data_IF_198410304726
#
_entry.id   IF_198410304726
#
_cell.length_a   1.000
_cell.length_b   1.000
_cell.length_c   1.000
_cell.angle_alpha   90.00
_cell.angle_beta   90.00
_cell.angle_gamma   90.00
#
_symmetry.space_group_name_H-M   'P 1'
#
loop_
_entity.id
_entity.type
_entity.pdbx_description
1 polymer ?
#
# COMPACT_ATOMS: atom_id res chain seq x y z
N UNK A 1 1.86 -2.84 11.09
CA UNK A 1 1.14 -2.30 10.13
C UNK A 1 0.36 -0.95 10.58
N UNK A 2 1.15 0.33 10.11
CA UNK A 2 0.80 2.04 11.36
C UNK A 2 -0.95 1.97 10.25
N UNK A 3 -1.59 2.36 10.63
CA UNK A 3 -2.74 3.01 10.47
C UNK A 3 -2.90 4.91 10.31
N UNK A 4 -2.72 5.41 10.03
CA UNK A 4 -2.64 7.09 10.84
C UNK A 4 -4.15 7.00 10.55
N UNK A 5 -5.20 7.64 11.86
CA UNK A 5 -6.31 8.68 11.37
C UNK A 5 -5.48 9.86 11.26
N UNK A 6 -6.20 10.21 10.35
CA UNK A 6 -5.89 12.10 9.91
C UNK A 6 -6.99 12.96 10.51
N UNK A 7 -6.50 14.03 11.26
CA UNK A 7 -7.40 15.22 12.36
C UNK A 7 -8.03 15.92 10.95
N UNK A 8 -9.29 16.13 11.01
CA UNK A 8 -10.24 17.01 10.15
C UNK A 8 -9.35 18.47 10.88
N UNK A 9 -8.73 18.83 9.63
CA UNK A 9 -8.02 20.27 9.63
C UNK A 9 -9.58 21.46 10.24
N UNK A 10 -9.60 22.16 11.00
CA UNK A 10 -10.06 23.46 10.68
C UNK A 10 -9.71 24.66 10.57
N UNK A 11 -9.95 25.31 9.68
CA UNK A 11 -8.77 26.25 9.47
C UNK A 11 -8.60 27.68 10.33
N UNK A 12 -7.55 27.69 10.87
CA UNK A 12 -7.01 28.90 11.76
C UNK A 12 -7.64 30.53 11.08
N UNK A 13 -8.44 31.22 11.75
CA UNK A 13 -8.28 32.99 11.13
C UNK A 13 -7.30 33.40 12.29
N UNK A 14 -6.92 34.21 11.85
CA UNK A 14 -5.81 35.31 12.77
C UNK A 14 -6.40 36.00 13.46
N UNK A 15 -6.71 36.46 15.18
CA UNK A 15 -6.49 37.46 15.42
C UNK A 15 -6.81 37.54 17.07
N UNK A 16 -5.93 38.12 17.80
CA UNK A 16 -5.74 38.50 19.24
C UNK A 16 -5.79 38.02 20.77
N UNK A 17 -4.92 38.16 21.55
CA UNK A 17 -4.61 37.75 22.53
C UNK A 17 -6.29 37.47 23.55
N UNK A 18 -6.08 36.45 24.18
CA UNK A 18 -6.49 36.28 25.31
C UNK A 18 -6.52 34.45 25.89
N UNK A 19 -6.43 34.46 27.61
CA UNK A 19 -5.99 33.24 28.14
C UNK A 19 -7.01 32.36 27.30
N UNK A 20 -7.14 30.90 27.02
CA UNK A 20 -8.33 30.32 26.80
C UNK A 20 -8.83 29.41 28.71
N UNK A 21 -10.04 29.96 28.78
CA UNK A 21 -10.79 29.81 29.81
C UNK A 21 -11.44 28.18 29.50
N UNK A 22 -11.06 27.88 30.66
CA UNK A 22 -11.60 26.20 31.45
C UNK A 22 -12.51 25.67 30.59
N UNK A 23 -12.69 24.55 29.76
CA UNK A 23 -13.98 24.28 28.86
C UNK A 23 -14.37 23.65 27.66
N UNK A 24 -13.93 22.85 26.86
CA UNK A 24 -14.79 21.88 26.05
C UNK A 24 -13.73 20.51 25.99
N UNK A 25 -13.99 19.55 26.86
CA UNK A 25 -13.44 18.53 26.54
C UNK A 25 -13.56 17.91 25.29
N UNK A 26 -12.69 17.57 24.02
CA UNK A 26 -13.28 17.25 23.12
C UNK A 26 -13.34 15.47 23.11
N UNK A 27 -13.44 14.97 24.19
CA UNK A 27 -13.45 13.41 24.47
C UNK A 27 -14.53 12.81 25.17
N UNK A 28 -15.49 14.00 25.53
CA UNK A 28 -16.90 13.88 25.95
C UNK A 28 -18.19 13.42 24.88
N UNK A 29 -17.47 11.68 24.89
CA UNK A 29 -18.38 10.78 23.57
C UNK A 29 -17.75 9.62 23.44
N UNK A 30 -16.49 10.17 23.16
CA UNK A 30 -15.87 8.52 23.26
C UNK A 30 -15.36 7.05 24.11
N UNK A 31 -16.08 7.53 25.44
CA UNK A 31 -16.35 6.30 26.02
C UNK A 31 -17.43 5.53 26.49
N UNK A 32 -18.66 6.51 25.78
CA UNK A 32 -19.63 5.88 26.08
C UNK A 32 -19.89 4.22 25.17
N UNK A 33 -19.16 4.07 24.20
CA UNK A 33 -19.35 3.19 23.15
C UNK A 33 -18.23 2.02 23.18
N UNK A 34 -17.30 2.52 24.08
CA UNK A 34 -16.27 1.10 24.02
C UNK A 34 -16.01 0.28 25.28
N UNK A 35 -15.93 -1.10 25.44
CA UNK A 35 -15.83 -1.76 26.64
C UNK A 35 -14.91 -1.13 27.30
N UNK A 36 -13.87 -1.05 26.27
CA UNK A 36 -12.46 -0.92 26.98
C UNK A 36 -11.89 0.49 27.42
N UNK A 37 -10.93 1.21 27.63
CA UNK A 37 -10.36 2.20 28.30
C UNK A 37 -10.18 3.40 26.98
N UNK A 38 -10.58 4.35 27.04
CA UNK A 38 -9.73 5.74 26.91
C UNK A 38 -9.02 6.47 27.94
N UNK A 39 -7.54 6.47 27.65
CA UNK A 39 -6.88 7.44 28.68
C UNK A 39 -6.23 8.62 28.06
N UNK A 40 -6.59 9.12 28.67
CA UNK A 40 -6.07 10.43 28.35
C UNK A 40 -5.11 11.39 28.98
N UNK A 41 -4.69 10.34 29.86
CA UNK A 41 -3.10 10.65 31.26
C UNK A 41 -1.91 11.19 30.35
N UNK A 42 -1.26 12.53 30.59
CA UNK A 42 -0.40 12.33 30.76
C UNK A 42 1.06 11.34 30.46
N UNK A 43 0.74 10.22 31.45
CA UNK A 43 1.87 9.04 31.33
C UNK A 43 1.62 8.12 29.89
N UNK A 44 0.58 8.56 29.62
CA UNK A 44 0.10 7.21 28.39
C UNK A 44 0.27 7.80 27.22
N UNK A 45 -0.50 8.88 27.10
CA UNK A 45 0.02 9.51 25.90
C UNK A 45 1.39 9.93 25.49
N UNK A 46 1.82 10.16 26.51
CA UNK A 46 3.48 10.31 26.16
C UNK A 46 4.28 8.64 26.06
N UNK A 47 4.04 7.51 26.09
CA UNK A 47 4.78 6.43 25.84
C UNK A 47 3.82 6.00 24.65
N UNK A 48 2.86 6.64 23.73
CA UNK A 48 2.35 6.76 22.67
C UNK A 48 2.57 6.90 21.47
N UNK A 49 3.23 8.63 22.52
CA UNK A 49 3.87 9.60 21.42
C UNK A 49 4.96 9.08 20.41
N UNK A 50 5.57 8.00 21.04
CA UNK A 50 6.64 7.55 20.74
C UNK A 50 6.64 6.40 19.22
N UNK A 51 7.46 7.13 17.88
CA UNK A 51 7.10 5.82 16.90
C UNK A 51 8.27 4.71 17.35
N UNK A 52 8.45 3.95 16.50
CA UNK A 52 9.18 2.37 16.78
C UNK A 52 10.39 2.97 16.13
N UNK A 53 11.42 3.42 16.97
CA UNK A 53 12.36 3.57 16.53
C UNK A 53 13.12 5.38 17.44
N UNK A 54 12.26 5.85 17.78
CA UNK A 54 12.39 6.87 18.23
C UNK A 54 12.47 8.34 17.64
N UNK A 55 12.33 8.30 16.27
CA UNK A 55 12.43 9.28 15.27
C UNK A 55 11.74 10.28 15.14
N UNK A 56 10.48 10.43 15.50
CA UNK A 56 9.22 11.11 15.74
C UNK A 56 8.28 11.17 16.56
N UNK A 57 8.01 12.13 17.28
CA UNK A 57 6.76 11.63 18.40
C UNK A 57 5.96 13.02 18.42
N UNK A 58 4.86 12.60 18.68
CA UNK A 58 3.55 13.61 18.45
C UNK A 58 2.63 13.06 19.49
N UNK A 59 2.34 13.88 20.37
CA UNK A 59 1.95 13.48 21.41
C UNK A 59 0.04 13.25 21.11
N UNK A 60 -0.68 11.88 21.04
CA UNK A 60 -1.80 11.58 20.89
C UNK A 60 -2.65 12.48 22.05
N UNK A 61 -4.19 12.76 21.62
CA UNK A 61 -4.94 13.35 22.63
C UNK A 61 -5.52 12.46 23.74
N UNK A 62 -5.57 10.83 22.87
CA UNK A 62 -6.11 10.05 24.16
C UNK A 62 -5.61 8.51 23.47
N UNK A 63 -5.33 7.52 24.39
CA UNK A 63 -4.99 6.25 24.39
C UNK A 63 -6.03 5.40 24.31
N UNK A 64 -6.67 4.90 23.44
CA UNK A 64 -7.86 3.62 23.33
C UNK A 64 -6.79 2.47 23.73
N UNK A 65 -7.68 1.77 24.46
CA UNK A 65 -7.32 0.29 25.18
C UNK A 65 -8.79 -0.82 24.56
N UNK A 66 -8.89 -1.40 23.26
CA UNK A 66 -9.80 -2.50 23.49
C UNK A 66 -10.28 -2.98 24.45
N UNK A 67 -11.08 -3.69 25.26
CA UNK A 67 -10.98 -4.78 26.24
C UNK A 67 -10.98 -6.65 25.73
N UNK A 68 -11.25 -6.05 24.08
CA UNK A 68 -11.60 -7.49 23.27
C UNK A 68 -11.80 -6.65 21.81
N UNK A 69 -11.51 -7.80 21.07
CA UNK A 69 -11.59 -7.57 19.14
C UNK A 69 -13.10 -6.87 19.08
N UNK A 70 -13.69 -7.62 19.92
CA UNK A 70 -15.11 -6.90 19.81
C UNK A 70 -15.21 -5.66 19.43
N UNK A 71 -14.24 -5.07 20.45
CA UNK A 71 -14.15 -3.43 20.63
C UNK A 71 -13.69 -2.70 19.67
N UNK A 72 -12.92 -3.58 18.56
CA UNK A 72 -12.57 -3.25 17.59
C UNK A 72 -13.70 -3.47 16.14
N UNK A 73 -13.37 -2.33 15.24
CA UNK A 73 -14.59 -2.55 13.98
C UNK A 73 -14.04 -3.80 13.66
N UNK A 74 -15.45 -4.20 12.54
CA UNK A 74 -15.68 -5.25 11.86
C UNK A 74 -15.16 -4.24 10.27
N UNK A 75 -14.69 -4.89 9.41
CA UNK A 75 -14.22 -4.94 7.64
C UNK A 75 -15.32 -5.70 6.87
N UNK A 76 -16.22 -4.58 6.17
CA UNK A 76 -16.70 -5.09 4.94
C UNK A 76 -15.30 -5.22 3.99
N UNK A 77 -14.97 -6.35 3.80
CA UNK A 77 -13.96 -6.71 2.87
C UNK A 77 -14.52 -6.92 1.15
N UNK A 78 -13.89 -6.43 0.20
CA UNK A 78 -14.66 -6.53 -0.68
C UNK A 78 -13.75 -6.82 -2.45
N UNK A 79 -13.96 -7.31 -2.91
CA UNK A 79 -12.94 -7.13 -4.19
C UNK A 79 -13.66 -7.55 -5.63
N UNK A 80 -13.68 -6.53 -6.57
CA UNK A 80 -14.04 -6.43 -7.31
C UNK A 80 -13.01 -6.20 -8.78
N UNK A 81 -13.87 -7.15 -10.19
CA UNK A 81 -12.80 -7.24 -11.38
C UNK A 81 -12.90 -5.68 -12.23
N UNK A 82 -12.04 -5.78 -12.97
CA UNK A 82 -12.17 -4.55 -14.01
C UNK A 82 -11.34 -5.35 -15.20
N UNK A 83 -11.85 -5.44 -16.75
CA UNK A 83 -11.02 -5.82 -17.66
C UNK A 83 -9.88 -4.74 -18.60
N UNK A 84 -10.60 -3.31 -18.18
CA UNK A 84 -9.84 -2.22 -18.70
C UNK A 84 -9.28 -1.93 -17.60
N UNK A 85 -7.85 -1.00 -17.91
CA UNK A 85 -7.15 -0.29 -17.23
C UNK A 85 -7.38 0.79 -16.76
N UNK A 86 -8.22 1.79 -17.72
CA UNK A 86 -8.37 2.80 -17.76
C UNK A 86 -9.63 3.39 -16.91
N UNK A 87 -10.65 1.61 -16.56
CA UNK A 87 -11.70 2.05 -15.69
C UNK A 87 -11.27 1.55 -14.43
N UNK A 88 -10.31 0.79 -14.11
CA UNK A 88 -9.73 0.45 -12.66
C UNK A 88 -9.04 1.70 -12.15
N UNK A 89 -7.67 2.32 -12.97
CA UNK A 89 -7.47 3.46 -12.60
C UNK A 89 -8.12 4.77 -11.85
N UNK A 90 -9.46 5.10 -13.15
CA UNK A 90 -9.87 6.28 -13.17
C UNK A 90 -10.87 5.86 -11.86
N UNK A 91 -11.83 4.31 -11.28
CA UNK A 91 -12.19 4.31 -9.75
C UNK A 91 -11.30 4.39 -8.54
N UNK A 92 -10.10 3.44 -8.70
CA UNK A 92 -9.21 4.08 -7.80
C UNK A 92 -8.73 5.21 -7.49
N UNK A 93 -8.68 6.28 -8.57
CA UNK A 93 -7.79 7.45 -8.40
C UNK A 93 -9.54 8.18 -7.68
N UNK A 94 -10.49 8.06 -8.35
CA UNK A 94 -11.43 8.61 -7.54
C UNK A 94 -11.97 8.85 -6.30
N UNK A 95 -11.96 7.30 -5.37
CA UNK A 95 -11.92 6.47 -4.08
C UNK A 95 -11.31 7.03 -3.50
N UNK A 96 -9.51 7.71 -3.62
CA UNK A 96 -8.61 8.54 -2.84
C UNK A 96 -8.32 9.65 -2.92
N UNK A 97 -8.77 10.38 -3.68
CA UNK A 97 -8.73 11.95 -3.80
C UNK A 97 -10.12 12.67 -3.15
N UNK A 98 -11.48 11.74 -3.29
CA UNK A 98 -12.74 12.27 -2.93
C UNK A 98 -12.36 11.83 -1.40
N UNK A 99 -13.39 12.65 -0.58
CA UNK A 99 -13.62 11.87 0.41
C UNK A 99 -14.00 10.55 0.20
N UNK A 100 -12.95 9.58 0.28
CA UNK A 100 -13.61 8.28 0.04
C UNK A 100 -14.40 7.21 1.38
N UNK A 101 -15.76 7.00 0.83
CA UNK A 101 -16.38 6.40 1.72
C UNK A 101 -15.61 5.12 1.80
N UNK A 102 -14.18 4.70 1.57
CA UNK A 102 -13.62 3.39 1.98
C UNK A 102 -12.79 3.84 3.06
N UNK A 103 -12.18 2.95 3.87
CA UNK A 103 -11.05 3.14 4.98
C UNK A 103 -10.06 2.29 4.19
N UNK A 104 -9.67 1.59 3.43
CA UNK A 104 -8.59 1.15 2.94
C UNK A 104 -9.13 0.99 1.31
N UNK A 105 -7.64 1.11 0.08
CA UNK A 105 -7.88 0.89 -1.16
C UNK A 105 -6.80 0.87 -1.64
N UNK A 106 -6.93 -0.42 -2.00
CA UNK A 106 -5.32 -1.60 -2.65
C UNK A 106 -5.92 -1.51 -4.10
N UNK A 107 -5.11 -2.27 -4.96
CA UNK A 107 -5.48 -3.26 -6.42
C UNK A 107 -4.24 -3.66 -6.88
N UNK A 108 -4.63 -5.22 -7.72
CA UNK A 108 -3.69 -5.75 -8.39
C UNK A 108 -3.91 -6.42 -9.59
N UNK A 109 -3.06 -6.79 -10.14
CA UNK A 109 -3.21 -7.40 -11.18
C UNK A 109 -3.09 -8.74 -11.49
N UNK A 110 -3.72 -9.64 -12.10
CA UNK A 110 -3.51 -10.96 -12.42
C UNK A 110 -3.73 -11.59 -13.57
N UNK A 111 -3.33 -12.27 -14.18
CA UNK A 111 -3.15 -13.12 -15.64
C UNK A 111 -4.88 -13.54 -15.68
N UNK A 112 -5.03 -13.66 -16.91
CA UNK A 112 -6.13 -14.33 -17.10
C UNK A 112 -6.16 -15.36 -17.72
N UNK A 113 -5.72 -16.31 -16.68
CA UNK A 113 -5.63 -17.78 -16.88
C UNK A 113 -6.27 -18.40 -15.83
N UNK A 114 -6.27 -20.03 -15.93
CA UNK A 114 -6.28 -20.82 -14.70
C UNK A 114 -5.41 -21.61 -13.87
N UNK A 115 -4.13 -20.36 -14.20
CA UNK A 115 -3.02 -20.73 -12.97
C UNK A 115 -3.72 -20.27 -11.95
N UNK A 116 -3.28 -21.32 -10.99
CA UNK A 116 -4.02 -21.42 -9.22
C UNK A 116 -2.81 -20.55 -8.50
N UNK A 117 -2.28 -19.59 -8.50
CA UNK A 117 -1.11 -18.45 -8.36
C UNK A 117 -1.26 -17.50 -8.76
N UNK A 118 -0.88 -17.30 -10.11
CA UNK A 118 -1.12 -16.23 -10.80
C UNK A 118 -2.50 -15.20 -11.28
N UNK A 119 -3.27 -16.77 -11.74
CA UNK A 119 -4.66 -16.49 -12.41
C UNK A 119 -5.73 -16.32 -11.40
N UNK A 120 -6.92 -15.99 -11.95
CA UNK A 120 -7.96 -15.53 -11.27
C UNK A 120 -8.61 -16.69 -10.13
N UNK A 121 -7.96 -17.90 -10.01
CA UNK A 121 -8.19 -18.21 -8.85
C UNK A 121 -7.12 -17.66 -7.44
N UNK A 122 -6.95 -16.88 -7.83
CA UNK A 122 -6.12 -15.75 -6.60
C UNK A 122 -7.15 -14.83 -6.30
N UNK A 123 -8.07 -14.29 -6.88
CA UNK A 123 -9.02 -13.09 -6.45
C UNK A 123 -10.00 -13.69 -5.56
N UNK A 124 -10.77 -15.05 -5.62
CA UNK A 124 -11.80 -14.99 -4.69
C UNK A 124 -11.07 -14.94 -2.89
N UNK A 125 -11.92 -13.98 -2.06
CA UNK A 125 -11.45 -14.14 -0.75
C UNK A 125 -11.53 -15.35 0.48
N UNK A 126 -12.91 -16.52 -0.74
CA UNK A 126 -13.02 -17.77 0.15
C UNK A 126 -12.98 -18.84 -0.50
N UNK A 127 -12.57 -19.84 0.14
CA UNK A 127 -12.61 -21.21 -1.20
C UNK A 127 -13.40 -22.02 -1.97
N UNK A 128 -15.09 -21.68 -0.75
CA UNK A 128 -15.73 -21.63 -1.65
C UNK A 128 -17.14 -20.81 -2.70
N UNK A 129 -16.30 -19.75 -2.54
CA UNK A 129 -16.77 -19.01 -4.30
C UNK A 129 -15.54 -18.95 -5.18
N UNK A 130 -16.09 -19.47 -6.03
CA UNK A 130 -14.92 -19.83 -7.51
C UNK A 130 -15.69 -18.68 -8.47
N UNK A 131 -14.40 -18.33 -8.87
CA UNK A 131 -13.93 -17.56 -9.67
C UNK A 131 -14.67 -18.09 -10.97
N UNK A 132 -15.83 -17.89 -12.00
CA UNK A 132 -16.52 -18.32 -12.99
C UNK A 132 -16.14 -17.65 -14.17
N UNK A 133 -15.48 -18.06 -15.12
CA UNK A 133 -14.06 -17.27 -16.58
C UNK A 133 -15.40 -17.43 -17.18
N UNK A 134 -16.72 -17.63 -17.31
CA UNK A 134 -17.62 -17.21 -18.68
C UNK A 134 -18.47 -16.42 -18.31
N UNK A 135 -18.30 -15.20 -17.04
CA UNK A 135 -18.54 -13.62 -16.96
C UNK A 135 -17.97 -12.62 -17.71
N UNK A 136 -16.70 -13.12 -17.65
CA UNK A 136 -15.53 -12.10 -17.73
C UNK A 136 -16.08 -11.74 -19.36
N UNK A 137 -15.69 -10.50 -19.91
CA UNK A 137 -15.70 -9.88 -21.15
C UNK A 137 -14.82 -10.93 -22.04
N UNK A 138 -15.49 -11.17 -23.45
CA UNK A 138 -15.15 -12.09 -24.50
C UNK A 138 -13.44 -11.75 -24.70
N UNK A 139 -13.41 -10.39 -24.48
CA UNK A 139 -12.06 -9.59 -25.34
C UNK A 139 -11.37 -8.74 -24.32
N UNK A 140 -11.47 -9.74 -23.39
CA UNK A 140 -10.24 -9.23 -21.93
C UNK A 140 -8.60 -9.05 -22.36
N UNK A 141 -8.11 -8.64 -22.34
CA UNK A 141 -6.39 -8.74 -22.60
C UNK A 141 -5.76 -10.15 -21.25
N UNK A 142 -4.25 -10.10 -21.68
CA UNK A 142 -4.20 -11.38 -21.38
C UNK A 142 -4.03 -10.94 -19.29
N UNK A 143 -4.08 -9.83 -19.10
CA UNK A 143 -4.08 -9.80 -17.57
C UNK A 143 -5.92 -8.83 -17.36
N UNK A 144 -6.05 -8.96 -16.26
CA UNK A 144 -6.91 -8.49 -15.59
C UNK A 144 -6.88 -7.77 -14.45
N UNK A 145 -7.72 -6.90 -13.78
CA UNK A 145 -7.69 -5.81 -12.39
C UNK A 145 -8.49 -6.29 -11.55
N UNK A 146 -7.97 -6.00 -10.08
CA UNK A 146 -8.85 -6.55 -9.23
C UNK A 146 -8.60 -5.15 -8.46
N UNK A 147 -9.71 -4.29 -8.12
CA UNK A 147 -9.95 -3.19 -6.99
C UNK A 147 -10.18 -4.07 -6.05
N UNK A 148 -9.64 -3.41 -4.43
CA UNK A 148 -9.54 -4.12 -2.99
C UNK A 148 -9.94 -2.80 -2.12
N UNK A 149 -11.20 -3.17 -1.71
CA UNK A 149 -11.76 -2.07 -0.93
C UNK A 149 -12.08 -2.59 0.34
N UNK A 150 -11.96 -1.89 1.43
CA UNK A 150 -12.91 -1.99 3.15
C UNK A 150 -13.11 -0.93 3.70
N UNK A 151 -14.61 -1.07 4.08
CA UNK A 151 -15.55 -0.60 5.36
C UNK A 151 -15.05 -0.91 6.26
N UNK A 152 -14.46 -0.42 7.67
CA UNK A 152 -14.67 -0.29 8.85
C UNK A 152 -16.15 -0.05 9.14
N UNK A 153 -16.86 -0.98 10.12
CA UNK A 153 -17.87 -0.36 10.53
C UNK A 153 -18.25 -1.32 12.23
N UNK A 154 -18.60 -0.72 13.34
CA UNK A 154 -19.02 -1.15 14.50
C UNK A 154 -19.67 -2.32 14.56
N UNK A 155 -19.43 -3.27 15.64
CA UNK A 155 -20.20 -4.30 15.98
C UNK A 155 -21.84 -4.42 16.07
N UNK A 156 -22.16 -3.17 16.65
CA UNK A 156 -23.61 -3.12 16.54
C UNK A 156 -23.99 -2.02 15.75
N UNK A 157 -23.95 -1.50 14.86
CA UNK A 157 -24.42 -1.43 13.55
C UNK A 157 -25.11 -2.41 12.60
N UNK A 158 -26.64 -1.95 12.67
CA UNK A 158 -27.71 -2.52 11.70
C UNK A 158 -26.79 -3.66 10.88
N UNK A 159 -26.72 -4.53 10.16
CA UNK A 159 -26.06 -4.91 9.03
C UNK A 159 -26.89 -4.27 7.97
N UNK A 160 -27.99 -3.89 7.81
CA UNK A 160 -29.00 -3.33 6.67
C UNK A 160 -28.36 -1.97 6.16
N UNK A 161 -27.54 -1.06 6.94
CA UNK A 161 -27.43 0.35 7.29
C UNK A 161 -25.80 -0.41 6.50
N UNK A 162 -25.20 -1.11 6.99
CA UNK A 162 -24.12 -1.35 6.09
C UNK A 162 -24.19 -1.36 5.04
N UNK A 163 -25.19 -2.30 4.88
CA UNK A 163 -25.22 -2.93 3.36
C UNK A 163 -25.52 -1.41 2.78
N UNK A 164 -26.20 -0.83 2.82
CA UNK A 164 -26.69 0.71 2.31
C UNK A 164 -25.46 1.34 1.95
N UNK A 165 -24.87 1.75 3.17
CA UNK A 165 -23.22 2.20 2.29
C UNK A 165 -22.41 1.91 1.92
N UNK A 166 -22.57 0.42 2.01
CA UNK A 166 -21.48 -0.38 0.58
C UNK A 166 -22.14 -0.27 -0.34
N UNK A 167 -23.27 -0.05 -0.56
CA UNK A 167 -24.08 -0.21 -2.12
C UNK A 167 -23.91 1.74 -2.60
N UNK A 168 -23.82 2.77 -1.74
CA UNK A 168 -23.76 3.78 -2.06
C UNK A 168 -22.44 4.15 -2.55
N UNK A 169 -21.27 3.45 -1.51
CA UNK A 169 -19.86 3.40 -1.77
C UNK A 169 -19.49 2.77 -2.68
N UNK A 170 -19.86 1.90 -3.73
CA UNK A 170 -20.13 1.33 -4.93
C UNK A 170 -20.73 1.80 -6.04
N UNK A 171 -21.64 2.56 -5.76
CA UNK A 171 -22.10 3.17 -6.72
C UNK A 171 -21.25 4.12 -8.05
N UNK A 172 -21.64 3.92 -9.05
CA UNK A 172 -21.09 4.70 -10.09
C UNK A 172 -19.45 4.20 -10.41
N UNK A 173 -19.25 3.15 -9.64
CA UNK A 173 -18.13 2.62 -9.97
C UNK A 173 -18.00 1.60 -11.63
N UNK A 174 -17.16 1.47 -12.15
CA UNK A 174 -17.41 0.63 -13.43
C UNK A 174 -16.80 -1.16 -13.38
N UNK A 175 -16.89 -1.74 -12.26
CA UNK A 175 -16.57 -2.76 -12.48
C UNK A 175 -17.41 -4.00 -12.72
N UNK A 176 -17.22 -5.02 -13.09
CA UNK A 176 -18.03 -6.29 -13.37
C UNK A 176 -18.55 -6.67 -12.57
N UNK A 177 -20.28 -6.29 -12.39
CA UNK A 177 -21.01 -6.62 -11.57
C UNK A 177 -21.08 -8.18 -11.00
N UNK A 178 -20.71 -9.11 -11.92
CA UNK A 178 -20.78 -10.21 -11.91
C UNK A 178 -19.62 -11.08 -11.20
N UNK A 179 -18.61 -10.07 -11.36
CA UNK A 179 -17.02 -10.45 -10.66
C UNK A 179 -16.70 -9.59 -9.75
N UNK A 180 -17.88 -9.90 -8.20
CA UNK A 180 -17.48 -8.47 -6.57
C UNK A 180 -18.07 -9.84 -5.81
N UNK A 181 -16.47 -9.97 -5.12
CA UNK A 181 -16.94 -10.81 -3.51
C UNK A 181 -16.86 -10.13 -2.96
N UNK A 182 -17.33 -10.57 -1.45
CA UNK A 182 -17.47 -9.47 -0.14
C UNK A 182 -17.13 -10.37 0.89
N UNK A 183 -16.95 -10.28 2.18
CA UNK A 183 -17.10 -11.02 3.41
C UNK A 183 -16.74 -9.93 4.12
N UNK A 184 -17.54 -10.09 5.77
CA UNK A 184 -17.05 -9.55 6.65
C UNK A 184 -16.52 -9.88 7.87
N UNK A 185 -15.49 -9.35 8.03
CA UNK A 185 -14.73 -10.36 9.14
C UNK A 185 -14.23 -9.39 10.12
N UNK A 186 -13.20 -9.85 11.31
CA UNK A 186 -12.89 -9.14 11.97
C UNK A 186 -11.98 -8.54 11.66
N UNK A 187 -11.98 -6.99 12.11
CA UNK A 187 -10.45 -5.82 11.64
C UNK A 187 -9.33 -6.76 11.71
N UNK A 188 -8.68 -7.31 13.03
CA UNK A 188 -7.39 -8.05 13.24
C UNK A 188 -7.40 -9.02 12.37
N UNK A 189 -8.08 -9.83 12.01
CA UNK A 189 -8.44 -10.69 10.42
C UNK A 189 -8.03 -10.33 9.09
N UNK A 190 -9.22 -9.36 8.95
CA UNK A 190 -8.35 -8.69 7.77
C UNK A 190 -6.89 -7.61 7.64
N UNK A 191 -6.32 -7.25 8.90
CA UNK A 191 -4.73 -6.87 8.67
C UNK A 191 -3.81 -8.41 9.04
N UNK A 192 -4.25 -8.99 9.25
CA UNK A 192 -3.32 -10.19 9.92
C UNK A 192 -3.37 -11.38 8.02
N UNK A 193 -4.44 -10.67 7.23
CA UNK A 193 -4.64 -11.94 5.93
C UNK A 193 -3.67 -12.46 5.55
N UNK A 194 -2.77 -11.56 5.36
CA UNK A 194 -1.15 -11.85 4.59
C UNK A 194 -0.66 -13.33 5.44
N UNK A 195 -0.83 -13.26 6.52
CA UNK A 195 -0.37 -14.50 7.61
C UNK A 195 -1.04 -16.10 7.08
N UNK A 196 -2.49 -16.32 6.30
CA UNK A 196 -2.53 -17.21 5.94
C UNK A 196 -1.62 -17.11 4.31
N UNK A 197 -1.42 -16.47 3.08
CA UNK A 197 -0.42 -16.35 2.51
C UNK A 197 1.10 -17.11 2.95
N UNK A 198 1.50 -16.65 3.98
CA UNK A 198 2.71 -17.07 4.56
C UNK A 198 2.74 -18.28 5.03
N UNK A 199 1.48 -18.62 5.97
CA UNK A 199 1.76 -20.36 6.05
C UNK A 199 1.65 -21.37 4.81
N UNK A 200 0.82 -20.58 3.85
CA UNK A 200 1.22 -21.49 2.27
C UNK A 200 2.05 -21.59 1.86
N UNK A 201 2.53 -20.34 2.17
CA UNK A 201 4.24 -19.99 1.45
C UNK A 201 5.44 -21.10 2.20
N UNK A 202 5.54 -21.11 3.37
CA UNK A 202 5.59 -22.29 4.29
C UNK A 202 5.62 -23.45 4.08
N UNK A 203 4.55 -24.08 3.81
CA UNK A 203 3.80 -24.85 3.65
C UNK A 203 4.75 -25.74 2.26
N UNK A 204 4.50 -25.21 1.30
CA UNK A 204 5.30 -25.16 0.03
C UNK A 204 6.58 -24.78 -0.54
N UNK A 205 7.51 -24.70 0.90
CA UNK A 205 8.63 -24.51 0.61
C UNK A 205 9.22 -23.11 0.04
N UNK A 206 8.55 -21.94 -0.82
CA UNK A 206 9.17 -21.01 -1.19
C UNK A 206 8.91 -19.96 -0.49
N UNK A 207 8.75 -20.03 1.17
CA UNK A 207 9.01 -18.73 2.26
C UNK A 207 10.43 -18.14 2.28
N UNK A 208 11.25 -19.28 2.77
CA UNK A 208 12.62 -19.23 2.69
C UNK A 208 13.41 -19.45 1.68
N UNK A 209 12.95 -19.13 0.54
CA UNK A 209 13.39 -19.47 -0.99
C UNK A 209 13.68 -17.79 -1.50
N UNK A 210 14.54 -17.81 -2.21
CA UNK A 210 15.03 -16.60 -2.82
C UNK A 210 13.64 -15.64 -3.54
N UNK A 211 13.42 -14.37 -3.14
CA UNK A 211 12.47 -13.70 -3.22
C UNK A 211 13.29 -12.02 -3.84
N UNK A 212 13.22 -12.12 -5.24
CA UNK A 212 13.40 -11.13 -6.01
C UNK A 212 12.40 -10.01 -6.53
N UNK A 213 11.97 -9.36 -5.74
CA UNK A 213 11.06 -8.45 -5.39
C UNK A 213 11.43 -7.06 -6.00
N UNK A 214 10.59 -6.48 -6.95
CA UNK A 214 10.51 -5.45 -7.47
C UNK A 214 9.63 -4.04 -7.19
N UNK A 215 9.90 -2.99 -6.93
CA UNK A 215 8.96 -2.42 -5.60
C UNK A 215 9.25 -1.08 -6.87
N UNK A 216 7.96 -0.30 -6.95
CA UNK A 216 8.76 1.20 -7.54
C UNK A 216 7.63 2.08 -7.25
N UNK A 217 7.52 3.40 -7.46
CA UNK A 217 6.35 4.70 -7.85
C UNK A 217 6.47 4.99 -8.63
N UNK A 218 5.06 5.16 -9.43
CA UNK A 218 5.24 5.11 -10.95
C UNK A 218 3.98 6.31 -11.07
N UNK A 219 4.39 7.53 -11.55
CA UNK A 219 3.58 8.74 -11.77
C UNK A 219 2.20 8.17 -12.47
N UNK A 220 1.06 8.69 -11.93
CA UNK A 220 -0.42 8.44 -12.61
C UNK A 220 -0.42 9.15 -14.06
N UNK A 221 0.55 9.78 -14.50
CA UNK A 221 0.93 10.56 -16.19
C UNK A 221 1.58 9.30 -16.65
N UNK A 222 1.91 8.17 -15.98
CA UNK A 222 2.80 7.17 -17.17
C UNK A 222 1.98 5.91 -16.68
N UNK A 223 1.17 5.55 -16.23
CA UNK A 223 0.82 4.35 -15.72
C UNK A 223 0.22 3.17 -16.76
N UNK A 224 -0.69 4.14 -17.46
CA UNK A 224 -1.28 3.40 -18.64
C UNK A 224 -0.58 3.33 -20.23
N UNK A 225 0.55 3.56 -19.40
CA UNK A 225 2.51 3.24 -20.71
C UNK A 225 2.93 2.38 -20.08
N UNK A 226 3.11 2.43 -18.51
CA UNK A 226 3.47 1.39 -17.25
C UNK A 226 2.87 -0.23 -17.87
N UNK A 227 1.47 0.38 -17.98
CA UNK A 227 0.49 -1.13 -18.22
C UNK A 227 0.76 -1.90 -19.36
N UNK A 228 0.69 -1.37 -20.63
CA UNK A 228 0.89 -1.85 -22.06
C UNK A 228 2.37 -2.74 -21.97
N UNK A 229 3.38 -1.79 -21.34
CA UNK A 229 4.61 -2.22 -22.06
C UNK A 229 5.13 -3.26 -20.66
N UNK A 230 4.58 -3.17 -19.69
CA UNK A 230 5.20 -4.15 -18.40
C UNK A 230 4.27 -5.08 -18.10
N UNK A 231 2.69 -4.80 -17.84
CA UNK A 231 1.79 -5.65 -17.37
C UNK A 231 1.30 -6.68 -18.53
N UNK A 232 0.64 -5.88 -19.62
CA UNK A 232 0.57 -6.57 -20.70
C UNK A 232 1.27 -7.28 -21.53
N UNK A 233 2.66 -7.06 -21.57
CA UNK A 233 3.33 -8.00 -21.90
C UNK A 233 4.42 -8.11 -21.86
N UNK A 234 5.81 -7.73 -20.76
CA UNK A 234 6.80 -8.17 -20.19
C UNK A 234 5.97 -9.24 -19.00
N UNK A 235 5.23 -8.98 -18.07
CA UNK A 235 4.53 -10.10 -17.28
C UNK A 235 3.14 -10.16 -18.27
N UNK A 236 2.70 -10.99 -18.42
CA UNK A 236 1.28 -11.51 -19.30
C UNK A 236 1.22 -12.73 -18.59
N UNK A 237 2.16 -13.41 -18.23
CA UNK A 237 2.54 -15.01 -17.61
C UNK A 237 2.44 -14.66 -15.64
N UNK A 238 2.45 -12.78 -15.62
CA UNK A 238 2.66 -13.14 -14.03
C UNK A 238 3.97 -13.12 -13.79
N UNK A 239 4.07 -13.27 -12.48
CA UNK A 239 5.62 -13.26 -11.43
C UNK A 239 5.50 -14.26 -10.83
N UNK A 240 4.83 -15.42 -10.87
CA UNK A 240 4.74 -16.74 -9.47
C UNK A 240 3.83 -16.03 -7.72
N UNK A 241 3.16 -14.76 -7.75
CA UNK A 241 2.62 -14.01 -6.92
C UNK A 241 1.63 -12.84 -7.29
N UNK A 242 1.74 -12.24 -6.00
CA UNK A 242 1.07 -10.96 -6.23
C UNK A 242 1.72 -9.84 -7.14
N UNK A 243 1.13 -8.88 -8.17
CA UNK A 243 1.46 -7.56 -8.78
C UNK A 243 0.78 -6.39 -8.34
N UNK A 244 0.74 -6.11 -7.17
CA UNK A 244 0.06 -4.77 -6.77
C UNK A 244 0.09 -3.85 -7.31
N UNK A 245 -0.95 -2.93 -7.61
CA UNK A 245 -1.40 -1.60 -8.42
C UNK A 245 -1.70 -0.71 -7.50
N UNK A 246 -1.75 0.45 -6.75
CA UNK A 246 -2.72 1.00 -6.51
C UNK A 246 -2.13 2.45 -5.94
N UNK A 247 -3.51 3.39 -6.49
CA UNK A 247 -3.00 5.26 -6.32
C UNK A 247 -2.57 5.26 -4.56
N UNK A 248 -1.47 6.36 -4.40
CA UNK A 248 -1.42 7.12 -3.54
C UNK A 248 -1.78 8.55 -3.47
N UNK A 249 -1.53 9.64 -2.76
CA UNK A 249 -1.70 10.80 -2.60
C UNK A 249 -0.34 11.71 -1.98
N UNK A 250 0.18 12.09 -2.97
CA UNK A 250 1.62 12.66 -2.86
C UNK A 250 1.05 14.20 -1.44
N UNK A 251 -0.10 14.85 -1.02
CA UNK A 251 -0.26 15.40 -0.02
C UNK A 251 -0.12 14.58 1.18
N UNK A 252 -0.37 13.73 1.91
CA UNK A 252 -0.07 12.73 2.35
C UNK A 252 1.43 12.89 2.53
N UNK A 253 2.56 12.93 2.01
CA UNK A 253 3.92 12.57 2.12
C UNK A 253 4.81 13.53 2.21
N UNK A 254 5.58 14.05 3.61
CA UNK A 254 6.49 15.24 3.91
C UNK A 254 7.37 15.12 3.34
N UNK A 255 7.46 16.56 2.29
CA UNK A 255 8.64 16.54 1.35
C UNK A 255 10.01 16.85 2.30
N UNK A 256 10.05 17.08 3.37
CA UNK A 256 11.36 17.21 4.42
C UNK A 256 11.95 16.00 4.90
N UNK A 257 11.50 14.88 4.38
CA UNK A 257 11.74 13.98 4.55
C UNK A 257 12.82 13.16 3.73
N UNK A 258 13.28 12.05 3.40
CA UNK A 258 14.36 11.65 2.59
C UNK A 258 13.92 10.42 1.36
N UNK A 259 12.41 10.47 1.75
CA UNK A 259 11.79 9.83 0.46
C UNK A 259 11.83 10.31 -0.60
N UNK A 260 11.65 9.65 -2.10
CA UNK A 260 11.68 10.08 -3.46
C UNK A 260 10.77 9.47 -4.05
N UNK A 261 9.98 10.20 -4.79
CA UNK A 261 8.77 10.19 -4.99
C UNK A 261 8.79 10.43 -6.60
N UNK A 262 7.88 10.11 -7.55
CA UNK A 262 7.89 10.67 -9.44
C UNK A 262 7.00 11.74 -9.00
N UNK A 263 6.93 12.61 -10.33
CA UNK A 263 6.26 14.10 -9.91
C UNK A 263 4.86 14.02 -10.12
N UNK A 264 3.95 14.77 -9.54
CA UNK A 264 2.87 14.69 -9.50
C UNK A 264 2.00 14.25 -8.58
N UNK A 265 0.38 14.77 -7.76
CA UNK A 265 -0.24 15.13 -6.40
C UNK A 265 -0.89 12.75 -7.01
N UNK A 266 -1.17 12.86 -8.10
CA UNK A 266 -0.94 10.95 -7.50
C UNK A 266 0.08 9.92 -8.38
N UNK A 267 0.21 9.34 -7.39
CA UNK A 267 1.18 8.21 -8.24
C UNK A 267 0.92 6.80 -7.76
N UNK A 268 1.40 5.63 -8.13
CA UNK A 268 1.13 4.42 -8.04
C UNK A 268 2.08 3.51 -6.87
N UNK A 269 2.22 3.23 -5.97
CA UNK A 269 2.85 2.07 -6.03
C UNK A 269 2.75 0.65 -6.89
N UNK A 270 3.64 0.17 -7.26
CA UNK A 270 3.90 -1.15 -8.25
C UNK A 270 4.36 -1.85 -7.24
N UNK A 271 4.26 -3.45 -6.33
CA UNK A 271 5.25 -4.39 -6.35
C UNK A 271 4.99 -5.54 -6.86
N UNK A 272 5.82 -6.03 -7.27
CA UNK A 272 5.71 -7.21 -7.98
C UNK A 272 6.45 -8.26 -7.01
N UNK A 273 5.66 -9.08 -6.48
CA UNK A 273 5.94 -9.74 -5.33
C UNK A 273 6.27 -11.07 -6.14
N UNK A 274 7.72 -11.74 -6.55
CA UNK A 274 8.02 -12.88 -6.72
C UNK A 274 7.70 -14.01 -5.68
N UNK A 275 7.59 -14.73 -5.92
CA UNK A 275 7.17 -16.26 -5.37
C UNK A 275 8.10 -17.51 -6.38
N UNK A 276 8.92 -18.22 -6.23
CA UNK A 276 9.02 -19.58 -6.73
C UNK A 276 10.05 -20.37 -6.21
N UNK A 277 9.27 -21.43 -6.54
CA UNK A 277 10.36 -23.08 -6.03
C UNK A 277 11.57 -22.33 -6.11
N UNK A 278 12.54 -22.93 -5.15
CA UNK A 278 14.26 -23.17 -5.57
C UNK A 278 14.83 -23.70 -6.54
N UNK A 279 15.37 -23.60 -6.85
CA UNK A 279 16.21 -24.00 -7.98
C UNK A 279 16.81 -25.27 -7.66
N UNK A 280 16.17 -26.38 -8.67
CA UNK A 280 16.26 -26.24 -10.09
C UNK A 280 14.74 -26.75 -10.30
N UNK A 281 13.74 -26.57 -9.41
CA UNK A 281 12.33 -26.86 -9.31
C UNK A 281 12.10 -25.43 -9.93
N UNK A 282 12.36 -24.83 -9.77
CA UNK A 282 11.98 -23.12 -10.59
C UNK A 282 13.46 -22.44 -10.75
N UNK A 283 13.13 -21.25 -11.25
CA UNK A 283 13.95 -20.64 -12.05
C UNK A 283 14.70 -20.25 -11.60
N UNK A 284 16.27 -20.24 -12.06
CA UNK A 284 17.36 -19.38 -11.74
C UNK A 284 17.22 -18.00 -11.17
N UNK A 285 17.33 -17.61 -10.10
CA UNK A 285 17.19 -16.46 -9.31
C UNK A 285 17.93 -15.23 -10.36
N UNK A 286 18.81 -15.55 -11.01
CA UNK A 286 19.73 -14.32 -12.25
C UNK A 286 18.85 -13.97 -13.06
N UNK A 287 18.20 -15.12 -13.73
CA UNK A 287 16.80 -14.95 -14.20
C UNK A 287 15.55 -13.97 -14.13
N UNK A 288 15.59 -14.24 -12.80
CA UNK A 288 14.35 -13.33 -12.34
C UNK A 288 14.68 -12.10 -11.80
N UNK A 289 15.88 -11.38 -11.59
CA UNK A 289 16.77 -10.36 -11.22
C UNK A 289 16.57 -9.70 -12.70
N UNK A 290 17.16 -10.41 -14.10
CA UNK A 290 17.46 -9.90 -15.57
C UNK A 290 16.08 -9.39 -15.85
N UNK A 291 15.00 -10.34 -15.64
CA UNK A 291 13.42 -9.56 -15.75
C UNK A 291 13.57 -8.11 -14.82
N UNK A 292 13.75 -8.27 -13.85
CA UNK A 292 13.49 -6.84 -13.30
C UNK A 292 14.18 -5.52 -13.92
N UNK A 293 16.00 -6.41 -14.01
CA UNK A 293 16.78 -4.90 -15.11
C UNK A 293 15.69 -4.81 -16.18
N UNK A 294 15.23 -5.48 -16.67
CA UNK A 294 14.55 -5.34 -18.06
C UNK A 294 13.48 -4.49 -17.99
N UNK A 295 12.44 -4.39 -17.14
CA UNK A 295 11.67 -3.61 -16.49
C UNK A 295 11.98 -2.11 -16.55
N UNK A 296 12.89 -2.20 -15.34
CA UNK A 296 13.85 -1.07 -15.07
C UNK A 296 14.29 -0.20 -16.17
N UNK A 297 14.60 -0.79 -17.13
CA UNK A 297 15.09 -0.54 -18.40
C UNK A 297 14.25 0.10 -19.38
N UNK A 298 13.14 -0.73 -19.39
CA UNK A 298 12.06 -0.33 -20.24
C UNK A 298 11.73 0.64 -19.72
N UNK A 299 11.18 1.21 -18.85
CA UNK A 299 10.79 2.45 -17.82
C UNK A 299 11.42 3.63 -18.16
N UNK A 300 13.19 3.67 -18.26
CA UNK A 300 13.87 3.96 -18.46
C UNK A 300 14.01 4.81 -19.91
N UNK A 301 13.71 3.39 -20.77
CA UNK A 301 14.34 4.02 -22.32
C UNK A 301 13.01 5.07 -22.87
N UNK A 302 11.30 4.51 -22.32
CA UNK A 302 10.00 4.86 -22.98
C UNK A 302 10.06 6.31 -21.60
N UNK A 303 10.86 6.86 -21.14
CA UNK A 303 10.96 8.07 -19.94
C UNK A 303 9.95 8.21 -19.59
N UNK A 304 9.43 6.80 -18.83
CA UNK A 304 8.82 7.04 -17.53
C UNK A 304 8.96 7.59 -16.24
N UNK A 305 8.08 8.40 -15.63
CA UNK A 305 8.53 9.17 -14.44
C UNK A 305 8.43 7.92 -13.32
N UNK A 306 9.52 7.27 -12.63
CA UNK A 306 9.42 6.28 -11.58
C UNK A 306 10.49 6.81 -10.69
N UNK A 307 10.19 5.94 -9.16
CA UNK A 307 11.34 5.87 -8.41
C UNK A 307 10.92 4.55 -8.12
N UNK A 308 12.51 3.87 -7.83
CA UNK A 308 12.34 2.44 -6.84
C UNK A 308 11.87 2.90 -5.89
N UNK A 309 11.06 1.86 -5.18
CA UNK A 309 10.33 1.30 -3.18
C UNK A 309 11.46 0.56 -2.96
N UNK A 310 12.10 0.81 -2.07
CA UNK A 310 13.73 0.27 -1.39
C UNK A 310 14.67 -0.10 -2.08
N UNK A 311 15.18 1.15 -2.77
CA UNK A 311 15.55 1.04 -3.79
C UNK A 311 17.19 0.12 -3.43
N UNK A 312 17.78 -0.51 -4.62
CA UNK A 312 19.39 -0.83 -5.05
C UNK A 312 19.93 -0.12 -5.95
N UNK A 313 20.74 0.17 -5.84
CA UNK A 313 21.49 0.42 -6.62
C UNK A 313 23.19 0.30 -6.61
N UNK A 314 24.05 -0.30 -7.48
CA UNK A 314 25.49 -0.51 -7.23
C UNK A 314 26.90 0.68 -7.35
N UNK A 315 25.81 1.83 -8.21
CA UNK A 315 26.80 3.17 -7.98
C UNK A 315 26.60 4.55 -7.28
N UNK A 316 27.04 4.97 -7.77
CA UNK A 316 26.74 6.19 -6.54
C UNK A 316 25.91 7.27 -7.85
N UNK A 317 26.34 7.32 -9.38
CA UNK A 317 25.79 8.21 -9.99
C UNK A 317 23.91 7.54 -10.54
N UNK A 318 24.06 5.99 -10.18
CA UNK A 318 22.77 5.56 -10.19
C UNK A 318 22.08 6.26 -9.02
N UNK A 319 22.56 6.81 -7.57
CA UNK A 319 21.65 6.75 -6.08
C UNK A 319 21.76 8.48 -6.61
N UNK A 320 22.52 9.48 -7.06
CA UNK A 320 22.31 10.95 -7.58
C UNK A 320 21.09 11.05 -8.52
N UNK A 321 20.81 10.06 -9.48
CA UNK A 321 20.04 9.74 -10.78
C UNK A 321 18.00 9.59 -9.86
N UNK A 322 18.59 8.62 -9.03
CA UNK A 322 17.63 8.08 -8.16
C UNK A 322 16.89 9.86 -7.39
N UNK A 323 18.00 10.12 -6.48
CA UNK A 323 17.41 11.45 -5.39
C UNK A 323 16.78 12.30 -6.32
N UNK A 324 17.95 12.83 -7.35
CA UNK A 324 18.17 13.88 -8.59
C UNK A 324 18.07 15.09 -7.31
N UNK A 325 17.26 16.00 -7.64
CA UNK A 325 17.77 17.52 -6.93
C UNK A 325 17.35 17.15 -5.38
N UNK A 326 17.25 16.39 -5.08
CA UNK A 326 17.34 16.24 -3.22
C UNK A 326 19.04 15.57 -2.85
N UNK A 327 19.86 15.34 -4.05
CA UNK A 327 21.00 15.03 -3.60
C UNK A 327 21.94 15.62 -2.60
N UNK A 328 21.89 16.81 -2.81
CA UNK A 328 23.06 17.36 -2.17
C UNK A 328 22.37 17.69 -0.52
N UNK A 329 20.68 17.80 -0.87
CA UNK A 329 20.39 17.65 0.76
C UNK A 329 20.39 16.57 1.82
N UNK A 330 20.64 15.28 0.55
CA UNK A 330 20.98 13.71 1.03
C UNK A 330 22.39 14.01 1.19
N UNK A 331 23.79 14.93 0.90
CA UNK A 331 24.45 14.47 0.96
C UNK A 331 24.96 15.13 2.17
N UNK A 332 24.52 16.20 2.01
CA UNK A 332 24.57 17.50 3.60
C UNK A 332 24.38 16.59 5.02
N UNK A 333 22.98 15.55 4.55
CA UNK A 333 22.65 15.03 6.13
C UNK A 333 23.85 14.14 6.66
N UNK A 334 24.43 13.30 5.46
CA UNK A 334 25.02 12.29 5.43
C UNK A 334 26.32 12.76 5.98
N UNK A 335 26.99 14.03 5.76
CA UNK A 335 28.00 14.46 6.21
C UNK A 335 28.11 14.83 7.43
N UNK A 336 26.41 15.46 8.19
CA UNK A 336 26.49 15.52 9.37
C UNK A 336 26.50 14.86 10.44
N UNK A 337 25.66 13.67 10.17
CA UNK A 337 24.90 12.29 10.60
C UNK A 337 26.26 11.34 11.08
N UNK A 338 26.67 11.17 9.93
CA UNK A 338 27.09 10.14 9.40
C UNK A 338 28.66 10.25 8.46
N UNK A 339 29.75 11.25 9.04
CA UNK A 339 30.75 11.72 8.16
C UNK A 339 31.86 10.62 7.63
N UNK A 340 32.06 9.41 8.20
CA UNK A 340 32.77 8.62 7.66
C UNK A 340 31.89 7.02 7.18
N UNK A 341 30.68 7.31 6.52
CA UNK A 341 29.66 6.38 6.28
C UNK A 341 30.17 4.93 6.62
N UNK A 342 29.64 4.86 8.29
CA UNK A 342 29.69 3.36 8.95
C UNK A 342 28.33 3.10 8.57
N UNK A 343 27.24 3.85 8.68
CA UNK A 343 26.15 3.24 8.80
C UNK A 343 25.38 2.66 7.47
N UNK A 344 24.87 1.54 7.48
CA UNK A 344 24.11 0.82 6.90
C UNK A 344 24.85 0.80 5.03
N UNK A 345 26.25 0.53 5.54
CA UNK A 345 27.17 -0.36 4.26
C UNK A 345 26.21 -0.93 2.92
N UNK A 346 25.15 -2.04 3.39
CA UNK A 346 24.42 -2.72 2.52
C UNK A 346 23.46 -2.25 1.61
N UNK A 347 23.39 -0.77 1.70
CA UNK A 347 23.02 0.34 1.03
C UNK A 347 23.53 0.55 -0.34
N UNK A 348 25.01 0.67 -0.22
CA UNK A 348 25.60 0.88 -1.16
C UNK A 348 25.76 2.32 -1.70
N UNK A 349 25.37 3.53 -0.48
CA UNK A 349 24.91 4.91 -1.38
C UNK A 349 26.52 5.57 -1.37
N UNK A 350 27.04 5.29 -0.09
CA UNK A 350 28.37 5.68 0.11
C UNK A 350 28.92 4.84 0.74
N UNK A 351 30.52 4.55 0.11
CA UNK A 351 31.83 4.22 0.44
C UNK A 351 32.05 4.66 1.46
N UNK A 352 32.65 3.56 3.18
CA UNK A 352 33.78 4.16 3.97
C UNK A 352 34.74 5.18 3.62
N UNK A 353 34.68 6.09 4.64
CA UNK A 353 36.18 6.70 4.26
C UNK A 353 36.94 6.16 5.74
N UNK A 354 38.21 5.98 5.26
CA UNK A 354 39.30 5.99 5.97
C UNK A 354 40.10 7.17 6.48
N UNK A 355 39.47 8.27 6.89
CA UNK A 355 40.26 9.45 7.69
C UNK A 355 41.06 8.76 8.62
N UNK A 356 42.67 8.69 8.37
CA UNK A 356 42.96 8.61 9.25
C UNK A 356 43.31 9.94 10.23
#
# INVERSE_FOLDING_TARGET
MIAYLLDRYLPENDSSDSPPEHGNDGVSGLDDDLKGSVDCGSISTAFAAKDFGGLHAVKPLAVVRPADADDVARVRWIRVVYSEFDEFTRDAESLVTRCSPFDYVEGFVFVNSDDPVNGWPSVPMDLDRRFDPTRKPKNAGPVLYCLEVALHYRNHDHPSAVDLKVEEAMEGLSYDENLRWEADVKYIDFLSRVKRAEKLAKGNGIWDAPHPWLNLFVSQFDMACFDQLVFKNLLKHGVGGPMLVYPLLRSKWDSRTSVVLPEGEIFYLVALLRFSLPYPAGPLVQQLLAQNREIVQTCVKNGLDFKLYLPHYNSTEEWEKHFGNQWSRFVERKSTFDPTAILAPGQKIFTRSQRF
#
